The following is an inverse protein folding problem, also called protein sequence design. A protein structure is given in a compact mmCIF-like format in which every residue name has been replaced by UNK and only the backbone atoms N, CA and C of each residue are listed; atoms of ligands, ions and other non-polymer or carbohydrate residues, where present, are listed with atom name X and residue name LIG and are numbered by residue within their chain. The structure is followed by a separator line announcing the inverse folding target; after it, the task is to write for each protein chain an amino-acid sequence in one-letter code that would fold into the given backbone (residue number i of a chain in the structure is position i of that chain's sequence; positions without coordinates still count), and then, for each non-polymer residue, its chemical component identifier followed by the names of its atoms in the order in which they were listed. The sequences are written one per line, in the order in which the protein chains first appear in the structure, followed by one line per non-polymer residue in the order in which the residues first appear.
data_IF_530723265609
#
_entry.id   IF_530723265609
#
_cell.length_a   1.000
_cell.length_b   1.000
_cell.length_c   1.000
_cell.angle_alpha   90.00
_cell.angle_beta   90.00
_cell.angle_gamma   90.00
#
_symmetry.space_group_name_H-M   'P 1'
#
loop_
_entity.id
_entity.type
_entity.pdbx_description
1 polymer ?
#
# COMPACT_ATOMS: atom_id res chain seq x y z
N UNK A 1 -2.80 14.33 16.38
CA UNK A 1 -4.06 14.58 17.10
C UNK A 1 -5.03 13.67 17.28
N UNK A 2 -5.06 12.42 16.54
CA UNK A 2 -5.81 11.32 17.29
C UNK A 2 -5.28 10.49 18.15
N UNK A 3 -4.17 10.64 18.46
CA UNK A 3 -3.94 9.86 19.68
C UNK A 3 -3.52 10.99 20.78
N UNK A 4 -2.67 11.96 20.28
CA UNK A 4 -1.84 12.56 21.37
C UNK A 4 -2.23 13.94 21.15
N UNK A 5 -2.44 14.60 20.47
CA UNK A 5 -3.42 16.14 20.13
C UNK A 5 -1.82 16.10 19.15
N UNK A 6 -0.66 16.12 19.83
CA UNK A 6 0.68 17.26 19.76
C UNK A 6 0.43 17.18 17.72
N UNK A 7 0.06 18.01 17.02
CA UNK A 7 0.19 18.43 15.62
C UNK A 7 1.09 19.35 14.96
N UNK A 8 1.21 20.30 16.05
CA UNK A 8 2.00 21.87 15.71
C UNK A 8 3.58 21.46 15.86
N UNK A 9 3.96 20.39 16.69
CA UNK A 9 5.43 20.20 16.45
C UNK A 9 5.77 19.53 14.85
N UNK A 10 4.90 19.18 14.26
CA UNK A 10 4.90 18.70 12.95
C UNK A 10 4.35 19.65 11.96
N UNK A 11 3.51 20.33 11.75
CA UNK A 11 3.26 20.97 10.53
C UNK A 11 3.91 22.56 10.73
N UNK A 12 4.99 22.91 12.21
CA UNK A 12 5.63 23.66 12.09
C UNK A 12 7.45 23.32 11.99
N UNK A 13 7.47 22.33 12.11
CA UNK A 13 8.63 21.95 11.60
C UNK A 13 9.92 22.34 10.72
N UNK A 14 10.59 22.73 9.90
CA UNK A 14 11.26 23.17 9.19
C UNK A 14 12.04 22.15 8.64
N UNK A 15 11.89 20.71 8.79
CA UNK A 15 12.44 20.02 7.84
C UNK A 15 11.20 19.52 7.06
N UNK A 16 9.97 19.70 8.01
CA UNK A 16 8.48 18.93 7.71
C UNK A 16 8.32 19.31 6.66
N UNK A 17 8.11 20.78 6.47
CA UNK A 17 8.20 22.09 5.79
C UNK A 17 8.86 21.88 4.39
N UNK A 18 10.18 21.78 4.37
CA UNK A 18 10.99 21.33 3.04
C UNK A 18 10.64 20.28 2.76
N UNK A 19 10.17 19.02 3.27
CA UNK A 19 10.24 17.81 2.40
C UNK A 19 8.67 17.43 2.37
N UNK A 20 7.67 18.44 2.68
CA UNK A 20 5.95 18.50 1.86
C UNK A 20 6.52 18.60 0.36
N UNK A 21 7.01 20.15 -0.41
CA UNK A 21 6.84 20.44 -1.36
C UNK A 21 7.83 19.44 -2.46
N UNK A 22 8.56 18.61 -1.73
CA UNK A 22 9.22 17.55 -2.72
C UNK A 22 8.31 16.29 -2.80
N UNK A 23 8.01 15.48 -1.98
CA UNK A 23 6.92 14.33 -1.74
C UNK A 23 5.89 14.79 -3.19
N UNK A 24 5.03 16.19 -2.91
CA UNK A 24 4.13 16.88 -3.58
C UNK A 24 4.37 16.96 -5.28
N UNK A 25 5.98 17.01 -5.87
CA UNK A 25 6.41 17.30 -6.27
C UNK A 25 6.48 15.77 -7.16
N UNK A 26 7.05 14.83 -6.43
CA UNK A 26 7.44 13.24 -6.92
C UNK A 26 5.88 12.94 -7.14
N UNK A 27 4.90 13.27 -6.66
CA UNK A 27 3.31 12.64 -6.86
C UNK A 27 3.31 13.14 -7.79
N UNK A 28 2.90 14.40 -8.26
CA UNK A 28 2.98 15.28 -9.47
C UNK A 28 3.50 14.24 -10.69
N UNK A 29 5.02 13.89 -10.96
CA UNK A 29 5.95 13.59 -11.41
C UNK A 29 5.75 12.05 -11.51
N UNK A 30 5.54 11.27 -10.89
CA UNK A 30 4.22 9.88 -11.18
C UNK A 30 2.85 10.16 -11.57
N UNK A 31 2.32 11.21 -11.86
CA UNK A 31 1.07 10.56 -12.16
C UNK A 31 0.79 11.24 -13.76
N UNK A 32 2.18 11.42 -14.16
CA UNK A 32 2.42 11.47 -15.50
C UNK A 32 2.15 10.27 -16.26
N UNK A 33 2.14 10.23 -17.68
CA UNK A 33 2.02 9.27 -18.58
C UNK A 33 3.32 8.80 -18.68
N UNK A 34 3.82 7.38 -19.00
CA UNK A 34 4.71 7.45 -20.08
C UNK A 34 5.57 8.05 -20.80
N UNK A 35 4.59 7.79 -21.80
CA UNK A 35 4.47 8.46 -22.98
C UNK A 35 3.27 9.33 -23.70
N UNK A 36 3.72 10.72 -24.31
CA UNK A 36 4.53 11.02 -25.01
C UNK A 36 5.38 12.19 -24.03
N UNK A 37 5.81 11.87 -22.96
CA UNK A 37 6.53 12.66 -21.95
C UNK A 37 7.79 13.26 -22.65
N UNK A 38 7.81 14.67 -23.14
CA UNK A 38 9.18 15.01 -24.20
C UNK A 38 10.32 15.27 -22.70
N UNK A 39 10.31 14.47 -21.81
CA UNK A 39 11.43 15.10 -20.91
C UNK A 39 11.68 13.57 -20.54
N UNK A 40 11.61 12.41 -21.31
CA UNK A 40 12.64 11.08 -20.91
C UNK A 40 13.37 10.97 -22.15
N UNK A 41 14.68 11.38 -21.63
CA UNK A 41 15.67 11.64 -23.11
C UNK A 41 15.96 9.91 -23.11
N UNK A 42 16.04 9.34 -24.14
CA UNK A 42 16.74 7.77 -24.42
C UNK A 42 18.09 8.13 -23.84
N UNK A 43 18.38 7.12 -22.85
CA UNK A 43 19.64 7.17 -22.35
C UNK A 43 20.35 6.07 -23.53
N UNK A 44 21.17 6.40 -24.17
CA UNK A 44 21.87 4.64 -24.56
C UNK A 44 22.55 4.18 -23.89
N UNK A 45 22.37 2.79 -23.67
CA UNK A 45 23.06 1.86 -22.88
C UNK A 45 25.01 2.08 -23.06
N UNK A 46 25.28 1.89 -21.57
CA UNK A 46 26.25 1.66 -22.12
C UNK A 46 26.82 0.27 -22.26
N UNK A 47 27.81 0.19 -22.77
CA UNK A 47 27.94 -1.55 -23.51
C UNK A 47 28.24 -2.20 -22.47
N UNK A 48 28.56 -2.21 -21.65
CA UNK A 48 28.96 -3.09 -20.50
C UNK A 48 27.03 -3.62 -19.77
N UNK A 49 27.34 -5.22 -19.96
CA UNK A 49 25.76 -5.41 -18.92
C UNK A 49 26.36 -6.47 -17.99
N UNK A 50 27.28 -6.01 -17.40
CA UNK A 50 28.34 -6.73 -16.16
C UNK A 50 28.04 -6.14 -15.44
N UNK A 51 28.20 -4.69 -15.11
CA UNK A 51 27.88 -3.52 -14.00
C UNK A 51 26.24 -2.98 -13.83
N UNK A 52 26.00 -2.34 -12.35
CA UNK A 52 24.85 -1.88 -12.69
C UNK A 52 24.77 -0.26 -13.49
N UNK A 53 23.72 -0.18 -13.71
CA UNK A 53 23.79 1.07 -14.49
C UNK A 53 23.97 2.40 -13.88
N UNK A 54 24.95 3.73 -14.43
CA UNK A 54 24.82 4.29 -14.28
C UNK A 54 23.82 5.60 -13.27
N UNK A 55 23.56 6.67 -12.02
CA UNK A 55 22.90 7.31 -11.66
C UNK A 55 22.23 8.22 -13.16
N UNK A 56 20.62 8.07 -13.67
CA UNK A 56 20.07 9.12 -14.08
C UNK A 56 20.10 10.59 -12.61
N UNK A 57 20.20 11.66 -13.49
CA UNK A 57 19.01 12.78 -12.74
C UNK A 57 18.00 12.79 -12.13
N UNK A 58 17.53 12.92 -10.90
CA UNK A 58 16.08 12.94 -10.67
C UNK A 58 15.22 13.97 -11.80
N UNK A 59 15.64 14.78 -12.57
CA UNK A 59 15.25 15.58 -13.46
C UNK A 59 15.25 14.78 -14.67
N UNK A 60 15.76 14.02 -14.78
CA UNK A 60 15.45 12.27 -16.43
C UNK A 60 14.57 11.52 -15.79
N UNK A 61 13.98 11.50 -14.39
CA UNK A 61 12.81 10.87 -13.91
C UNK A 61 13.30 9.62 -13.23
N UNK A 62 12.78 9.33 -12.31
CA UNK A 62 13.27 7.48 -11.79
C UNK A 62 13.58 6.52 -12.41
N UNK A 63 14.31 6.11 -12.75
CA UNK A 63 15.15 5.26 -13.42
C UNK A 63 15.56 3.70 -12.18
N UNK A 64 14.87 2.78 -12.56
CA UNK A 64 15.81 1.59 -11.16
C UNK A 64 16.21 0.34 -12.42
N UNK A 65 17.67 -0.10 -11.90
CA UNK A 65 17.55 -1.88 -12.77
C UNK A 65 18.63 -2.51 -11.37
N UNK A 66 18.54 -3.39 -11.60
CA UNK A 66 19.62 -4.31 -10.61
C UNK A 66 19.69 -5.65 -11.54
N UNK A 67 21.11 -5.78 -11.98
CA UNK A 67 21.35 -6.90 -12.15
C UNK A 67 20.77 -8.44 -11.55
N UNK A 68 20.39 -9.34 -11.82
CA UNK A 68 19.14 -10.23 -11.23
C UNK A 68 18.94 -11.18 -12.07
N UNK A 69 18.50 -12.70 -11.56
CA UNK A 69 17.63 -13.78 -12.21
C UNK A 69 16.21 -13.85 -12.03
N UNK A 70 16.11 -12.72 -11.46
CA UNK A 70 14.72 -12.17 -10.24
C UNK A 70 14.02 -11.33 -11.36
N UNK A 71 12.93 -11.43 -12.00
CA UNK A 71 12.33 -10.74 -13.07
C UNK A 71 11.54 -9.24 -11.68
N UNK A 72 11.18 -9.83 -11.03
CA UNK A 72 10.67 -8.18 -10.23
C UNK A 72 11.52 -8.22 -9.11
N UNK A 73 12.88 -8.17 -9.42
CA UNK A 73 14.11 -7.09 -8.32
C UNK A 73 14.37 -6.29 -9.56
N UNK A 74 14.14 -6.01 -10.67
CA UNK A 74 14.29 -5.07 -11.43
C UNK A 74 13.38 -4.71 -12.50
N UNK A 75 13.52 -3.31 -12.71
CA UNK A 75 12.13 -2.51 -14.33
C UNK A 75 12.71 -2.48 -15.17
N UNK A 76 11.84 -2.83 -15.98
CA UNK A 76 11.99 -3.05 -17.58
C UNK A 76 12.16 -1.99 -18.20
N UNK A 77 12.01 -1.83 -19.50
CA UNK A 77 12.35 -0.73 -20.34
C UNK A 77 13.11 0.47 -19.66
N UNK A 78 14.44 -0.11 -19.91
CA UNK A 78 15.33 0.79 -19.24
C UNK A 78 15.41 1.14 -17.90
N UNK A 79 15.16 0.21 -16.86
CA UNK A 79 14.63 0.74 -15.90
C UNK A 79 13.44 2.16 -15.28
N UNK A 80 12.51 2.17 -16.07
CA UNK A 80 11.28 2.82 -16.44
C UNK A 80 10.18 2.13 -15.93
N UNK A 81 10.28 0.65 -16.00
CA UNK A 81 8.72 -0.11 -15.27
C UNK A 81 7.69 -0.24 -16.40
N UNK A 82 7.00 -0.72 -15.95
CA UNK A 82 5.49 -0.84 -17.05
C UNK A 82 4.83 0.65 -17.71
N UNK A 83 4.35 0.39 -18.81
CA UNK A 83 3.58 1.69 -19.20
C UNK A 83 2.34 1.72 -18.78
N UNK A 84 2.04 3.33 -18.84
CA UNK A 84 1.04 3.86 -18.36
C UNK A 84 0.36 5.08 -19.01
N UNK A 85 -0.68 4.98 -18.93
CA UNK A 85 -1.43 6.46 -19.37
C UNK A 85 -1.90 7.35 -18.03
N UNK A 86 -1.92 8.37 -18.03
CA UNK A 86 -2.44 9.77 -17.40
C UNK A 86 -4.16 9.05 -16.83
N UNK A 87 -3.95 9.06 -15.55
CA UNK A 87 -5.38 8.42 -15.24
C UNK A 87 -5.96 9.15 -13.93
N UNK A 88 -5.05 10.03 -13.47
CA UNK A 88 -4.88 10.53 -11.75
C UNK A 88 -4.72 9.64 -11.27
N UNK A 89 -4.34 8.40 -11.13
CA UNK A 89 -3.69 7.74 -10.52
C UNK A 89 -1.91 7.92 -10.30
N UNK A 90 -0.99 7.65 -9.10
CA UNK A 90 -0.02 7.70 -9.08
C UNK A 90 0.96 6.76 -9.15
N UNK A 91 1.94 6.64 -10.31
CA UNK A 91 2.93 5.19 -10.44
C UNK A 91 3.51 4.79 -8.85
N UNK A 92 3.65 3.27 -8.66
CA UNK A 92 4.68 2.76 -8.22
C UNK A 92 5.38 1.91 -8.89
N UNK A 93 6.75 2.26 -8.80
CA UNK A 93 7.89 1.64 -9.32
C UNK A 93 7.58 -0.28 -8.41
N UNK A 94 7.39 -0.51 -7.10
CA UNK A 94 7.51 -1.36 -6.43
C UNK A 94 6.85 -1.50 -6.03
N UNK A 95 6.20 -2.80 -5.76
CA UNK A 95 5.06 -3.47 -4.68
C UNK A 95 5.71 -3.30 -2.99
N UNK A 96 4.73 -3.07 -2.08
CA UNK A 96 5.24 -3.34 -0.60
C UNK A 96 5.98 -4.87 -0.19
N UNK A 97 6.24 -5.52 -1.13
CA UNK A 97 6.78 -6.69 -1.27
C UNK A 97 8.10 -6.46 -1.67
N UNK A 98 8.35 -5.47 -2.00
CA UNK A 98 9.80 -4.99 -2.91
C UNK A 98 9.95 -5.81 -4.30
N UNK A 99 8.88 -6.50 -4.57
CA UNK A 99 8.66 -6.72 -6.16
C UNK A 99 8.12 -5.63 -7.48
N UNK A 100 8.73 -5.87 -8.40
CA UNK A 100 8.43 -4.70 -8.98
C UNK A 100 6.99 -4.87 -9.85
N UNK A 101 6.16 -3.85 -9.94
CA UNK A 101 4.39 -3.87 -10.54
C UNK A 101 4.55 -4.28 -11.54
N UNK A 102 3.50 -5.04 -11.91
CA UNK A 102 3.40 -5.44 -13.73
C UNK A 102 2.92 -4.21 -14.40
N UNK A 103 1.70 -3.54 -13.22
CA UNK A 103 1.13 -2.17 -14.16
C UNK A 103 1.32 -1.18 -13.13
N UNK A 104 1.87 -0.03 -13.10
CA UNK A 104 2.12 0.68 -12.01
C UNK A 104 1.59 1.36 -11.73
N UNK A 105 0.37 1.26 -11.76
CA UNK A 105 -0.45 1.85 -10.96
C UNK A 105 -1.48 1.05 -9.81
N UNK A 106 -0.03 0.79 -8.57
CA UNK A 106 -1.09 -0.28 -7.72
C UNK A 106 -1.66 0.70 -6.76
N UNK A 107 -3.07 -0.57 -6.93
CA UNK A 107 -4.38 0.27 -6.28
C UNK A 107 -4.35 0.24 -4.96
N UNK A 108 -3.62 -0.69 -3.90
CA UNK A 108 -3.85 -0.76 -2.73
C UNK A 108 -2.63 0.97 -2.34
N UNK A 109 -1.73 0.62 -2.77
CA UNK A 109 -1.33 2.02 -2.51
C UNK A 109 -1.44 3.27 -2.58
N UNK A 110 -2.37 3.34 -3.97
CA UNK A 110 -3.01 4.93 -4.33
C UNK A 110 -4.26 5.21 -3.32
N UNK A 111 -4.93 3.67 -2.74
CA UNK A 111 -5.91 4.39 -1.47
C UNK A 111 -5.34 4.37 -0.35
N UNK A 112 -4.23 3.85 0.02
CA UNK A 112 -3.37 4.18 1.05
C UNK A 112 -2.85 5.99 0.87
N UNK A 113 -2.62 6.28 -0.14
CA UNK A 113 -1.64 7.75 -0.90
C UNK A 113 -3.39 8.71 -0.59
N UNK A 114 -4.18 8.20 -0.43
CA UNK A 114 -5.87 8.95 -0.88
C UNK A 114 -6.05 9.16 0.42
N UNK A 115 -6.18 8.30 1.36
CA UNK A 115 -6.57 8.34 3.03
C UNK A 115 -5.95 9.48 3.43
N UNK A 116 -4.37 9.07 3.01
CA UNK A 116 -3.52 9.70 4.33
C UNK A 116 -3.19 11.35 3.58
N UNK A 117 -3.20 11.59 2.52
CA UNK A 117 -3.70 12.93 2.13
C UNK A 117 -5.26 13.58 2.52
N UNK A 118 -6.08 13.03 2.53
CA UNK A 118 -7.27 13.64 2.93
C UNK A 118 -6.93 13.52 4.75
N UNK A 119 -6.07 12.74 4.92
CA UNK A 119 -5.92 12.85 6.79
C UNK A 119 -5.05 13.82 7.05
N UNK A 120 -4.08 13.89 6.47
CA UNK A 120 -2.88 15.36 6.19
C UNK A 120 -3.95 16.64 6.42
N UNK A 121 -5.22 17.03 5.49
CA UNK A 121 -5.68 18.28 5.05
C UNK A 121 -6.52 18.32 6.29
N UNK A 122 -7.18 17.24 7.00
CA UNK A 122 -8.29 17.72 8.22
C UNK A 122 -7.23 17.96 9.36
N UNK A 123 -6.12 17.13 9.50
CA UNK A 123 -5.39 17.93 10.78
C UNK A 123 -4.55 19.27 10.21
N UNK A 124 -4.22 19.54 9.36
CA UNK A 124 -4.10 20.97 9.24
C UNK A 124 -4.69 21.81 9.44
N UNK A 125 -6.43 21.42 8.77
CA UNK A 125 -6.99 22.79 9.05
C UNK A 125 -7.74 22.78 10.71
N UNK A 126 -7.80 21.58 11.36
CA UNK A 126 -8.28 21.31 12.89
C UNK A 126 -6.65 22.26 13.62
N UNK A 127 -5.61 22.72 13.13
CA UNK A 127 -4.33 23.40 13.70
C UNK A 127 -4.36 24.53 13.32
N UNK A 128 -5.21 25.09 12.33
CA UNK A 128 -5.22 26.28 11.86
C UNK A 128 -6.73 27.15 12.50
N UNK A 129 -7.53 26.37 12.66
CA UNK A 129 -8.96 26.83 13.45
C UNK A 129 -8.22 26.88 15.20
N UNK A 130 -7.60 26.05 15.28
CA UNK A 130 -7.18 26.04 16.88
C UNK A 130 -6.64 27.58 17.33
N UNK A 131 -5.55 27.35 16.16
CA UNK A 131 -4.60 29.03 16.34
C UNK A 131 -5.30 30.05 15.83
N UNK A 132 -6.70 30.21 15.38
CA UNK A 132 -7.47 31.28 15.06
C UNK A 132 -8.48 32.27 16.59
N UNK A 133 -9.05 30.56 16.90
CA UNK A 133 -9.88 30.50 18.30
C UNK A 133 -8.54 31.12 19.00
N UNK A 134 -7.53 31.33 19.44
CA UNK A 134 -6.52 31.42 20.45
C UNK A 134 -6.36 33.04 20.55
N UNK A 135 -6.47 34.00 19.56
CA UNK A 135 -5.67 35.17 18.84
C UNK A 135 -6.62 35.99 18.54
N UNK A 136 -7.39 36.93 20.09
CA UNK A 136 -8.25 38.11 19.98
C UNK A 136 -7.84 38.98 19.80
N UNK A 137 -7.08 39.01 18.45
CA UNK A 137 -6.45 40.41 17.98
C UNK A 137 -5.90 40.27 16.45
N UNK A 138 -5.86 41.82 15.49
CA UNK A 138 -5.91 41.53 14.36
C UNK A 138 -4.45 41.44 13.97
N UNK A 139 -4.13 40.04 14.23
CA UNK A 139 -2.91 39.83 13.16
C UNK A 139 -2.96 39.13 11.59
N UNK A 140 -2.27 40.53 10.59
CA UNK A 140 -1.98 40.06 9.41
C UNK A 140 -1.81 38.52 9.62
N UNK A 141 -2.00 37.32 8.64
CA UNK A 141 -1.93 36.18 7.84
C UNK A 141 -0.39 36.21 8.33
N UNK A 142 0.34 35.38 9.01
CA UNK A 142 1.65 35.35 8.55
C UNK A 142 2.32 34.18 7.74
N UNK A 143 3.40 33.97 7.25
CA UNK A 143 3.69 33.50 5.86
C UNK A 143 3.96 31.94 5.97
N UNK A 144 3.96 31.39 7.56
CA UNK A 144 4.29 29.95 7.73
C UNK A 144 2.36 29.81 7.60
N UNK A 145 1.92 30.12 8.25
CA UNK A 145 0.16 29.75 7.93
C UNK A 145 -0.23 29.88 6.36
N UNK A 146 0.19 30.57 5.81
CA UNK A 146 0.13 30.55 4.52
C UNK A 146 -0.04 28.87 3.75
N UNK A 147 1.70 28.68 4.21
CA UNK A 147 2.60 27.43 3.60
C UNK A 147 1.59 26.44 4.02
N UNK A 148 0.97 25.96 5.51
CA UNK A 148 0.46 24.90 6.21
C UNK A 148 -1.31 24.66 5.20
N UNK A 149 -1.80 25.73 5.37
CA UNK A 149 -2.65 25.95 4.59
C UNK A 149 -3.27 25.67 3.05
N UNK A 150 -2.05 26.00 1.76
CA UNK A 150 -1.77 25.65 0.74
C UNK A 150 -1.75 24.04 0.49
N UNK A 151 -0.99 23.30 1.57
CA UNK A 151 -0.65 21.91 1.56
C UNK A 151 -1.78 21.59 1.76
N UNK A 152 -2.58 21.96 3.13
CA UNK A 152 -4.51 21.48 3.77
C UNK A 152 -5.00 21.10 2.51
N UNK A 153 -4.92 22.06 1.55
CA UNK A 153 -5.75 22.65 0.02
C UNK A 153 -5.07 21.12 -1.15
N UNK A 154 -3.89 21.32 -1.23
CA UNK A 154 -3.57 20.69 -2.65
C UNK A 154 -3.55 19.13 -1.85
N UNK A 155 -3.68 18.77 -0.14
CA UNK A 155 -3.20 17.50 0.03
C UNK A 155 -5.21 17.01 -0.19
N UNK A 156 -5.91 17.82 0.12
CA UNK A 156 -7.34 17.34 0.04
C UNK A 156 -7.76 17.12 -1.73
N UNK A 157 -7.37 17.88 -2.70
CA UNK A 157 -7.61 18.08 -4.17
C UNK A 157 -6.59 17.03 -4.80
N UNK A 158 -5.66 16.60 -4.29
CA UNK A 158 -5.07 15.07 -4.39
C UNK A 158 -5.71 14.34 -4.68
N UNK A 159 -5.97 14.12 -2.69
CA UNK A 159 -6.52 12.39 -2.32
C UNK A 159 -8.27 12.44 -3.19
N UNK A 160 -8.68 13.44 -3.13
CA UNK A 160 -10.12 13.49 -3.38
C UNK A 160 -9.87 12.70 -5.18
N UNK A 161 -8.89 13.21 -6.01
CA UNK A 161 -8.90 13.15 -7.08
C UNK A 161 -8.05 11.51 -7.41
N UNK A 162 -7.42 11.06 -6.94
CA UNK A 162 -7.12 10.18 -6.52
C UNK A 162 -7.45 9.18 -6.21
N UNK A 163 -8.58 8.70 -5.18
CA UNK A 163 -9.74 8.27 -5.07
C UNK A 163 -10.89 8.25 -5.71
N UNK A 164 -11.30 9.22 -6.74
CA UNK A 164 -12.17 9.03 -8.11
C UNK A 164 -11.67 8.01 -8.92
N UNK A 165 -9.95 8.19 -9.11
CA UNK A 165 -9.79 7.81 -9.98
C UNK A 165 -9.51 6.50 -10.12
N UNK A 166 -9.45 5.95 -8.65
CA UNK A 166 -9.59 4.47 -8.31
C UNK A 166 -10.51 3.88 -8.77
N UNK A 167 -12.02 4.43 -8.39
CA UNK A 167 -13.23 4.01 -8.64
C UNK A 167 -13.49 3.80 -10.34
N UNK A 168 -13.29 5.25 -10.72
CA UNK A 168 -13.25 5.12 -12.27
C UNK A 168 -12.38 3.72 -13.51
N UNK A 169 -11.04 3.81 -12.36
CA UNK A 169 -10.20 2.59 -13.58
C UNK A 169 -9.91 1.56 -12.57
N UNK A 170 -10.08 1.37 -11.26
CA UNK A 170 -9.52 -0.04 -10.73
C UNK A 170 -10.74 -1.27 -10.71
N UNK A 171 -12.13 -0.35 -10.65
CA UNK A 171 -12.89 -1.63 -10.29
C UNK A 171 -13.47 -2.26 -11.94
N UNK A 172 -13.54 -3.28 -11.90
CA UNK A 172 -13.69 -4.06 -12.82
C UNK A 172 -14.88 -5.10 -12.63
N UNK A 173 -15.67 -5.87 -13.64
CA UNK A 173 -16.35 -6.91 -13.63
C UNK A 173 -16.06 -8.49 -13.74
N UNK A 174 -16.16 -8.97 -12.40
CA UNK A 174 -15.33 -10.36 -12.23
C UNK A 174 -15.99 -11.48 -12.33
N UNK A 175 -15.92 -12.32 -13.80
CA UNK A 175 -17.15 -13.05 -13.90
C UNK A 175 -18.00 -14.09 -12.71
N UNK A 176 -17.40 -14.37 -11.59
CA UNK A 176 -17.80 -14.55 -10.38
C UNK A 176 -18.24 -14.21 -9.30
N UNK A 177 -17.64 -12.67 -9.30
CA UNK A 177 -17.88 -11.81 -7.45
C UNK A 177 -18.33 -10.63 -8.02
N UNK A 178 -18.79 -10.61 -9.27
CA UNK A 178 -19.56 -9.22 -9.88
C UNK A 178 -18.03 -8.49 -9.34
N UNK A 179 -18.42 -7.08 -9.14
CA UNK A 179 -17.59 -5.97 -9.08
C UNK A 179 -16.88 -6.15 -8.22
N UNK A 180 -15.16 -6.06 -8.20
CA UNK A 180 -14.40 -6.03 -7.60
C UNK A 180 -13.01 -5.14 -7.63
N UNK A 181 -11.65 -4.76 -7.00
CA UNK A 181 -10.92 -4.11 -7.20
C UNK A 181 -9.89 -4.77 -8.00
N UNK A 182 -9.66 -4.18 -9.27
CA UNK A 182 -8.13 -4.62 -9.24
C UNK A 182 -6.78 -4.42 -8.64
N UNK A 183 -5.62 -5.10 -8.47
CA UNK A 183 -4.90 -4.79 -8.07
C UNK A 183 -3.77 -4.00 -8.96
N UNK A 184 -3.60 -3.80 -9.92
CA UNK A 184 -2.72 -3.14 -10.23
C UNK A 184 -3.11 -2.96 -11.70
N UNK A 185 -3.19 -1.44 -12.26
CA UNK A 185 -3.85 -1.14 -13.71
C UNK A 185 -2.91 -0.03 -14.32
N UNK A 186 -2.71 -0.29 -15.95
CA UNK A 186 -2.33 0.72 -16.91
C UNK A 186 -2.90 2.35 -17.39
N UNK A 187 -4.13 2.06 -17.04
CA UNK A 187 -5.36 3.21 -17.48
C UNK A 187 -5.24 3.27 -19.10
N UNK A 188 -4.83 2.32 -19.22
CA UNK A 188 -5.32 1.90 -20.94
C UNK A 188 -5.91 0.61 -21.24
N UNK A 189 -6.50 -0.20 -20.36
CA UNK A 189 -7.54 -1.03 -20.14
C UNK A 189 -7.00 -2.33 -19.31
N UNK A 190 -5.68 -2.17 -19.12
CA UNK A 190 -5.00 -3.47 -18.52
C UNK A 190 -5.28 -3.92 -17.06
N UNK A 191 -5.80 -4.88 -16.51
CA UNK A 191 -6.33 -5.11 -15.49
C UNK A 191 -5.24 -6.25 -14.67
N UNK A 192 -4.18 -6.30 -13.75
CA UNK A 192 -4.24 -7.19 -13.38
C UNK A 192 -4.91 -7.50 -11.82
N UNK A 193 -5.24 -8.51 -11.77
CA UNK A 193 -6.43 -9.35 -10.71
C UNK A 193 -5.81 -10.38 -9.88
N UNK A 194 -5.14 -9.93 -8.84
CA UNK A 194 -4.33 -10.33 -7.81
C UNK A 194 -4.88 -9.61 -6.20
N UNK A 195 -3.95 -10.12 -4.88
CA UNK A 195 -3.71 -9.75 -3.77
C UNK A 195 -2.70 -10.40 -3.52
N UNK A 196 -1.45 -9.61 -2.66
CA UNK A 196 -0.10 -9.84 -1.70
C UNK A 196 -0.52 -9.66 -0.82
N UNK A 197 -0.03 -10.65 -0.13
CA UNK A 197 0.64 -10.65 1.27
C UNK A 197 0.80 -9.03 2.11
N UNK A 198 1.27 -8.56 1.69
CA UNK A 198 1.96 -7.61 2.07
C UNK A 198 1.34 -5.74 2.12
N UNK A 199 1.37 -5.47 2.91
CA UNK A 199 0.37 -4.28 3.40
C UNK A 199 0.96 -2.88 2.52
N UNK A 200 0.25 -1.98 1.95
CA UNK A 200 -0.94 -1.63 1.58
C UNK A 200 -1.19 -2.97 0.80
N UNK A 201 -2.54 -3.57 1.14
CA UNK A 201 -3.14 -4.98 -0.17
C UNK A 201 -4.49 -4.38 -0.44
N UNK A 202 -5.18 -5.78 -1.13
CA UNK A 202 -6.67 -5.16 -1.11
C UNK A 202 -7.48 -5.48 -0.09
N UNK A 203 -6.94 -6.69 0.77
CA UNK A 203 -7.65 -7.39 1.59
C UNK A 203 -7.74 -6.14 2.75
N UNK A 204 -6.41 -4.62 2.94
CA UNK A 204 -6.01 -4.19 4.17
C UNK A 204 -7.10 -2.77 4.07
N UNK A 205 -7.65 -3.01 2.76
CA UNK A 205 -8.55 -1.27 2.29
C UNK A 205 -9.22 -0.83 3.32
N UNK A 206 -10.09 -1.66 4.17
CA UNK A 206 -11.23 -1.21 5.17
C UNK A 206 -10.25 -0.59 6.28
N UNK A 207 -8.89 -1.41 6.98
CA UNK A 207 -8.01 -0.73 7.95
C UNK A 207 -7.28 0.08 7.64
N UNK A 208 -6.75 0.12 6.36
CA UNK A 208 -6.15 1.88 5.70
C UNK A 208 -7.13 2.87 6.36
N UNK A 209 -8.59 2.52 6.11
CA UNK A 209 -9.90 3.62 6.01
C UNK A 209 -10.21 3.97 4.65
N UNK A 210 -9.97 3.17 3.57
CA UNK A 210 -10.31 3.75 2.46
C UNK A 210 -12.12 3.16 2.33
N UNK A 211 -12.46 1.91 2.45
CA UNK A 211 -13.65 1.60 2.13
C UNK A 211 -14.09 0.89 3.27
N UNK A 212 -15.89 1.29 3.43
CA UNK A 212 -16.49 0.40 4.47
C UNK A 212 -16.25 -1.15 4.68
N UNK A 213 -16.12 -1.64 5.79
CA UNK A 213 -15.64 -3.16 5.65
C UNK A 213 -16.84 -4.20 5.50
N UNK A 214 -18.17 -3.46 5.18
CA UNK A 214 -19.03 -3.95 4.69
C UNK A 214 -20.08 -3.80 3.39
N UNK A 215 -18.87 -2.90 3.08
CA UNK A 215 -18.94 -2.20 1.55
C UNK A 215 -19.04 -3.41 0.83
N UNK A 216 -20.24 -3.63 -0.05
CA UNK A 216 -20.43 -4.82 -0.97
C UNK A 216 -19.24 -5.06 -2.13
N UNK A 217 -18.39 -3.84 -2.96
CA UNK A 217 -17.38 -3.43 -3.59
C UNK A 217 -16.17 -4.59 -2.91
N UNK A 218 -15.69 -3.97 -1.65
CA UNK A 218 -15.01 -4.81 -0.52
C UNK A 218 -15.57 -6.19 -0.59
N UNK A 219 -16.53 -6.68 -0.10
CA UNK A 219 -16.48 -8.01 0.19
C UNK A 219 -16.79 -8.93 -0.73
N UNK A 220 -17.08 -8.52 -2.33
CA UNK A 220 -16.62 -9.24 -3.27
C UNK A 220 -15.17 -9.04 -4.14
N UNK A 221 -14.42 -8.10 -3.29
CA UNK A 221 -13.20 -7.98 -3.28
C UNK A 221 -12.39 -9.25 -2.54
N UNK A 222 -13.08 -9.05 -1.38
CA UNK A 222 -12.22 -9.94 -0.28
C UNK A 222 -12.60 -11.55 -0.91
N UNK A 223 -13.76 -11.87 -1.04
CA UNK A 223 -14.34 -13.11 -1.64
C UNK A 223 -13.13 -13.46 -2.37
N UNK A 224 -13.09 -13.04 -3.46
CA UNK A 224 -11.93 -12.65 -5.04
C UNK A 224 -10.90 -12.94 -3.77
N UNK A 225 -9.96 -12.33 -3.01
CA UNK A 225 -8.55 -12.51 -3.23
C UNK A 225 -8.35 -13.80 -1.85
N UNK A 226 -9.86 -14.20 -0.90
CA UNK A 226 -9.37 -15.45 -0.59
C UNK A 226 -9.89 -16.33 -1.29
N UNK A 227 -10.24 -16.43 -2.57
CA UNK A 227 -10.11 -17.71 -3.21
C UNK A 227 -8.85 -18.26 -4.37
N UNK A 228 -9.08 -19.28 -4.79
CA UNK A 228 -8.44 -20.28 -5.61
C UNK A 228 -8.43 -18.77 -6.93
N UNK A 229 -9.29 -17.78 -7.17
CA UNK A 229 -9.46 -16.71 -8.44
C UNK A 229 -7.74 -16.04 -8.28
N UNK A 230 -7.39 -15.94 -6.82
CA UNK A 230 -5.91 -14.83 -6.71
C UNK A 230 -5.06 -15.99 -7.09
N UNK A 231 -4.23 -15.68 -7.65
CA UNK A 231 -3.11 -16.71 -7.91
C UNK A 231 -2.23 -16.76 -6.90
N UNK A 232 -2.05 -15.93 -5.53
CA UNK A 232 -1.19 -15.89 -4.96
C UNK A 232 -2.34 -16.79 -3.60
N UNK A 233 -3.50 -17.37 -3.86
CA UNK A 233 -4.01 -18.09 -2.94
C UNK A 233 -3.90 -18.72 -2.74
N UNK A 234 -3.36 -19.88 -1.38
CA UNK A 234 -2.69 -21.06 -1.61
C UNK A 234 -3.86 -21.57 -0.27
N UNK A 235 -3.70 -23.23 -0.54
CA UNK A 235 -4.54 -23.92 0.20
C UNK A 235 -3.94 -25.16 0.24
N UNK A 236 -3.30 -25.60 1.37
CA UNK A 236 -2.79 -26.72 1.97
C UNK A 236 -3.52 -27.76 3.41
N UNK A 237 -2.60 -28.76 3.63
CA UNK A 237 -3.06 -29.08 4.97
C UNK A 237 -3.55 -28.81 6.19
N UNK A 238 -2.52 -27.61 6.27
CA UNK A 238 -2.07 -26.93 7.66
C UNK A 238 -2.58 -25.27 7.56
N UNK A 239 -2.30 -24.80 6.43
CA UNK A 239 -3.62 -23.26 6.75
C UNK A 239 -3.88 -22.99 4.60
N UNK A 240 -4.84 -22.21 4.96
CA UNK A 240 -4.75 -21.06 3.64
C UNK A 240 -4.69 -19.77 3.90
N UNK A 241 -4.13 -19.31 3.07
CA UNK A 241 -3.66 -17.58 2.68
C UNK A 241 -3.09 -17.10 1.79
N UNK A 242 -2.87 -16.00 1.65
CA UNK A 242 -2.29 -15.19 0.65
C UNK A 242 -1.07 -15.21 0.52
N UNK A 243 -0.28 -15.56 -0.27
CA UNK A 243 1.40 -15.60 -0.10
C UNK A 243 1.59 -13.97 -1.18
N UNK A 244 2.52 -14.57 -2.27
CA UNK A 244 3.03 -13.59 -2.92
C UNK A 244 4.38 -13.75 -3.97
N UNK A 245 4.44 -13.13 -5.10
CA UNK A 245 5.66 -13.44 -6.09
C UNK A 245 7.19 -13.65 -5.33
N UNK A 246 7.24 -12.95 -4.21
CA UNK A 246 8.46 -12.70 -3.57
C UNK A 246 9.26 -14.02 -2.54
N UNK A 247 8.13 -14.69 -2.31
CA UNK A 247 8.42 -16.09 -1.54
C UNK A 247 8.19 -17.36 -2.52
N UNK A 248 7.37 -16.69 -3.47
CA UNK A 248 6.97 -17.93 -4.50
C UNK A 248 5.35 -18.99 -4.02
N UNK A 249 5.67 -20.32 -5.06
CA UNK A 249 4.25 -20.99 -4.93
C UNK A 249 4.40 -21.84 -3.22
N UNK A 250 3.06 -21.57 -3.15
CA UNK A 250 2.63 -23.06 -1.34
C UNK A 250 3.06 -21.56 -0.70
N UNK A 251 3.64 -20.86 -0.36
CA UNK A 251 4.20 -20.05 1.01
C UNK A 251 3.47 -18.70 0.81
N UNK A 252 2.63 -18.87 2.59
CA UNK A 252 1.22 -17.92 2.26
C UNK A 252 2.07 -17.43 3.90
N UNK A 253 2.09 -16.10 3.91
CA UNK A 253 2.50 -15.21 4.68
C UNK A 253 1.66 -14.80 5.94
N UNK A 254 2.25 -14.89 7.27
CA UNK A 254 1.06 -14.36 8.49
C UNK A 254 0.70 -13.14 8.61
N UNK A 255 1.20 -12.37 7.36
CA UNK A 255 0.55 -10.98 7.41
C UNK A 255 -0.94 -11.42 6.81
N UNK A 256 -1.15 -11.84 5.90
CA UNK A 256 -2.07 -12.00 5.20
C UNK A 256 -2.88 -12.97 5.99
N UNK A 257 -2.97 -13.28 6.63
CA UNK A 257 -3.83 -13.99 8.16
C UNK A 257 -4.40 -13.25 9.26
N UNK A 258 -3.37 -12.49 9.47
CA UNK A 258 -3.54 -10.90 10.67
C UNK A 258 -4.20 -10.37 9.79
N UNK A 259 -3.99 -9.91 9.01
CA UNK A 259 -4.92 -8.36 8.02
C UNK A 259 -6.13 -9.15 7.89
N UNK A 260 -6.67 -10.53 7.46
CA UNK A 260 -7.81 -11.29 7.16
C UNK A 260 -8.70 -11.34 8.54
N UNK A 261 -8.06 -11.43 9.72
CA UNK A 261 -8.89 -11.01 11.11
C UNK A 261 -9.07 -9.99 11.59
N UNK A 262 -8.37 -8.66 11.00
CA UNK A 262 -8.12 -7.40 10.97
C UNK A 262 -9.30 -6.72 10.37
N UNK A 263 -10.26 -7.47 9.00
CA UNK A 263 -11.07 -7.16 8.82
C UNK A 263 -12.32 -8.32 8.45
N UNK A 264 -12.15 -9.11 9.79
CA UNK A 264 -13.62 -9.93 9.41
C UNK A 264 -14.71 -9.54 10.58
N UNK A 265 -15.04 -9.98 10.87
CA UNK A 265 -16.81 -9.98 12.02
C UNK A 265 -16.88 -11.13 12.33
N UNK A 266 -16.42 -12.51 11.34
CA UNK A 266 -16.58 -13.73 12.04
C UNK A 266 -15.81 -14.36 13.10
N UNK A 267 -16.74 -14.28 13.77
CA UNK A 267 -15.61 -15.00 15.43
C UNK A 267 -15.39 -16.27 14.86
N UNK A 268 -15.69 -17.17 14.13
CA UNK A 268 -15.51 -18.66 13.84
C UNK A 268 -14.30 -18.29 12.69
N UNK A 269 -13.89 -17.42 11.52
CA UNK A 269 -12.61 -16.85 11.22
C UNK A 269 -11.85 -16.72 12.24
N UNK A 270 -12.09 -15.59 12.84
CA UNK A 270 -10.79 -14.68 13.65
C UNK A 270 -10.64 -16.33 14.50
N UNK A 271 -11.22 -17.02 15.11
CA UNK A 271 -10.91 -18.02 15.79
C UNK A 271 -10.23 -19.01 15.29
N UNK A 272 -10.20 -19.68 14.03
CA UNK A 272 -9.62 -20.40 12.88
C UNK A 272 -8.36 -19.87 12.93
N UNK A 273 -8.02 -18.88 12.40
CA UNK A 273 -6.99 -18.17 11.83
C UNK A 273 -6.09 -17.66 12.92
N UNK A 274 -6.58 -17.69 14.17
CA UNK A 274 -5.75 -17.34 15.51
C UNK A 274 -4.92 -18.50 16.08
N UNK A 275 -5.95 -19.87 15.69
CA UNK A 275 -5.50 -21.12 16.11
C UNK A 275 -4.37 -21.70 14.55
N UNK A 276 -4.71 -21.27 13.86
CA UNK A 276 -3.35 -21.32 12.36
C UNK A 276 -2.14 -20.64 13.02
N UNK A 277 -2.16 -19.32 13.61
CA UNK A 277 -1.35 -18.47 13.40
C UNK A 277 -0.25 -19.15 14.91
N UNK A 278 -1.07 -19.55 16.02
CA UNK A 278 -0.28 -20.14 16.99
C UNK A 278 0.29 -21.51 16.70
N UNK A 279 -0.59 -22.44 16.26
CA UNK A 279 0.46 -23.47 15.70
C UNK A 279 1.77 -23.48 14.43
N UNK A 280 1.55 -22.66 14.17
CA UNK A 280 2.80 -21.80 13.07
C UNK A 280 3.94 -21.33 13.70
N UNK A 281 3.21 -20.43 14.73
CA UNK A 281 4.65 -20.09 15.82
C UNK A 281 5.13 -21.51 16.54
N UNK A 282 4.70 -22.09 16.53
CA UNK A 282 5.43 -23.61 17.78
C UNK A 282 5.94 -23.88 16.65
N UNK A 283 5.29 -24.53 15.51
CA UNK A 283 5.96 -25.42 14.16
C UNK A 283 7.53 -24.61 13.99
N UNK A 284 7.31 -23.33 13.38
CA UNK A 284 8.57 -22.69 13.36
C UNK A 284 9.20 -22.72 14.24
N UNK A 285 8.94 -22.57 15.71
CA UNK A 285 10.10 -21.75 16.69
C UNK A 285 10.19 -20.63 16.81
N UNK A 286 9.38 -20.28 16.03
CA UNK A 286 9.64 -18.37 15.98
C UNK A 286 8.08 -17.53 16.59
N UNK A 287 8.16 -16.06 16.34
CA UNK A 287 6.63 -15.58 16.49
C UNK A 287 6.04 -15.53 14.84
N UNK A 288 6.41 -14.41 14.38
CA UNK A 288 5.17 -14.41 12.87
C UNK A 288 6.73 -14.13 12.50
N UNK A 289 6.78 -15.55 11.34
CA UNK A 289 7.98 -15.67 10.36
C UNK A 289 7.37 -14.37 8.68
N UNK A 290 8.18 -14.17 7.68
CA UNK A 290 7.58 -13.79 6.55
C UNK A 290 6.66 -14.80 6.20
N UNK A 291 7.08 -15.94 5.85
CA UNK A 291 6.22 -16.75 5.35
C UNK A 291 6.08 -18.05 5.12
N UNK A 292 5.50 -18.74 5.43
CA UNK A 292 5.19 -20.33 5.67
C UNK A 292 4.58 -21.52 4.41
N UNK A 293 5.10 -22.63 4.57
CA UNK A 293 4.86 -23.63 3.31
C UNK A 293 3.29 -24.11 3.80
N UNK A 294 2.15 -23.84 3.25
CA UNK A 294 0.45 -24.59 3.48
C UNK A 294 0.43 -25.86 4.11
N UNK A 295 1.53 -26.69 3.57
CA UNK A 295 1.40 -28.34 3.89
C UNK A 295 2.37 -28.65 5.39
N UNK A 296 3.62 -27.70 4.93
CA UNK A 296 4.52 -28.19 5.57
C UNK A 296 5.25 -26.52 6.29
N UNK A 297 4.86 -26.37 7.42
CA UNK A 297 5.13 -24.85 8.30
C UNK A 297 6.65 -24.74 9.02
N UNK A 298 7.22 -26.22 9.14
CA UNK A 298 8.67 -25.90 8.98
C UNK A 298 9.35 -25.36 7.97
N UNK A 299 9.00 -25.22 6.90
CA UNK A 299 9.36 -24.95 6.24
C UNK A 299 9.15 -23.46 5.84
N UNK A 300 9.79 -22.20 6.26
CA UNK A 300 9.26 -21.22 6.36
C UNK A 300 10.59 -19.91 5.81
N UNK A 301 10.91 -18.55 6.09
CA UNK A 301 11.21 -17.61 5.65
C UNK A 301 11.27 -16.49 6.97
N UNK A 302 12.65 -16.49 7.27
CA UNK A 302 12.55 -14.96 8.37
C UNK A 302 12.40 -15.27 9.47
N UNK A 303 12.62 -16.26 10.31
CA UNK A 303 12.50 -16.21 11.83
C UNK A 303 12.26 -14.99 12.79
N UNK A 304 13.03 -14.20 12.04
CA UNK A 304 12.31 -12.97 12.90
C UNK A 304 12.02 -11.62 11.88
N UNK A 305 11.46 -11.48 12.48
CA UNK A 305 10.45 -10.12 11.12
C UNK A 305 9.47 -9.26 12.37
N UNK A 306 9.94 -8.11 12.42
CA UNK A 306 9.65 -7.62 13.68
C UNK A 306 8.15 -6.48 12.81
N UNK A 307 8.16 -6.43 11.52
CA UNK A 307 7.21 -5.98 11.01
C UNK A 307 5.95 -6.94 11.28
N UNK A 308 5.78 -8.38 11.24
CA UNK A 308 4.63 -9.07 10.96
C UNK A 308 3.98 -9.38 12.59
N UNK A 309 5.16 -9.17 13.47
CA UNK A 309 5.60 -9.18 14.92
C UNK A 309 3.90 -8.16 15.19
N UNK A 310 4.75 -6.82 15.19
CA UNK A 310 3.71 -5.94 15.42
C UNK A 310 2.50 -5.75 14.49
N UNK A 311 2.04 -6.46 13.85
CA UNK A 311 1.13 -6.39 13.54
C UNK A 311 -0.06 -7.30 14.41
N UNK A 312 0.79 -8.89 14.28
CA UNK A 312 -0.05 -9.48 15.63
C UNK A 312 -0.45 -8.57 16.81
N UNK A 313 0.75 -7.81 17.55
CA UNK A 313 0.59 -7.26 18.58
C UNK A 313 -0.54 -6.25 18.60
N UNK A 314 -0.61 -5.78 17.50
CA UNK A 314 -2.14 -4.90 16.92
C UNK A 314 -3.47 -5.77 16.78
N UNK A 315 -3.54 -6.75 16.00
CA UNK A 315 -4.13 -7.71 15.53
C UNK A 315 -4.80 -8.35 17.09
N UNK A 316 -3.97 -8.81 18.42
CA UNK A 316 -4.39 -9.58 19.61
C UNK A 316 -4.98 -7.90 20.51
N UNK A 317 -4.32 -6.77 20.01
CA UNK A 317 -5.52 -5.31 21.02
C UNK A 317 -6.66 -5.55 20.65
N UNK A 318 -6.81 -5.82 18.90
CA UNK A 318 -8.31 -5.55 18.43
C UNK A 318 -8.98 -7.03 19.30
N UNK A 319 -8.84 -8.13 18.76
CA UNK A 319 -9.52 -9.57 19.06
C UNK A 319 -9.60 -9.17 20.65
N UNK A 320 -8.57 -8.86 21.81
CA UNK A 320 -9.53 -8.43 23.10
C UNK A 320 -10.50 -7.37 22.84
N UNK A 321 -10.33 -6.36 22.34
CA UNK A 321 -11.40 -5.33 22.36
C UNK A 321 -12.78 -5.51 21.85
N UNK A 322 -12.76 -6.53 20.41
CA UNK A 322 -14.03 -6.98 20.11
C UNK A 322 -14.33 -8.62 20.27
N UNK A 323 -13.76 -9.90 20.69
CA UNK A 323 -14.00 -10.95 21.00
C UNK A 323 -13.17 -11.37 22.28
N UNK A 324 -13.38 -10.71 23.29
CA UNK A 324 -12.75 -10.82 24.81
C UNK A 324 -12.79 -11.78 25.34
N UNK A 325 -13.53 -12.69 24.87
CA UNK A 325 -13.64 -14.30 25.55
C UNK A 325 -12.42 -15.36 24.35
N UNK A 326 -12.02 -14.88 23.24
CA UNK A 326 -10.64 -15.48 22.41
C UNK A 326 -9.37 -15.17 23.12
N UNK A 327 -9.35 -14.20 23.73
CA UNK A 327 -7.76 -13.78 24.43
C UNK A 327 -7.66 -14.82 25.39
#
# INVERSE_FOLDING_TARGET
MEATGDVERVVTSQDWLKAVPRIFQVLRDQMESTWPSSQIKFVKPNASLAEDPEPVSLKDGYRFRRYTDRPTETLGEYGIGGITRKCGLVRSAFRPSDDATTFPYLIPANAQLSVQLIKLSKHIELYLQQQQSSTTGTQTESEPFHVQYNVGIQAKALGDSVRRAIYEHAVVSHPVFGQVFAFEVDCYGSHLLMDDANTPSLLSLPVLGFIDTNDTLYQNTRDFVLSQWNPWFFEGSFASGIGGPHTGQDMVWPMSLLMQIQTSSSEKEVRHLLDVLKRMAKKTGSLMCESFNVNHPSRFTRPWFSWANGLAGTTILKVIQEFPHLA
#
